data_IF_686511196478
#
_entry.id   IF_686511196478
#
_cell.length_a   1.000
_cell.length_b   1.000
_cell.length_c   1.000
_cell.angle_alpha   90.00
_cell.angle_beta   90.00
_cell.angle_gamma   90.00
#
_symmetry.space_group_name_H-M   'P 1'
#
loop_
_entity.id
_entity.type
_entity.pdbx_description
1 polymer ?
#
# COMPACT_ATOMS: atom_id res chain seq x y z
N UNK A 1 -11.08 -27.78 -18.57
CA UNK A 1 -12.86 -27.94 -17.73
C UNK A 1 -11.91 -26.85 -16.75
N UNK A 2 -11.64 -25.37 -16.62
CA UNK A 2 -10.98 -24.55 -15.62
C UNK A 2 -12.73 -24.48 -14.45
N UNK A 3 -12.23 -25.09 -13.45
CA UNK A 3 -13.34 -24.69 -12.65
C UNK A 3 -13.70 -23.79 -11.74
N UNK A 4 -14.57 -23.27 -11.55
CA UNK A 4 -14.72 -21.68 -11.27
C UNK A 4 -14.18 -21.32 -9.89
N UNK A 5 -13.99 -22.50 -8.69
CA UNK A 5 -13.24 -22.17 -7.55
C UNK A 5 -11.71 -22.04 -8.45
N UNK A 6 -10.89 -22.78 -8.92
CA UNK A 6 -9.50 -22.01 -9.28
C UNK A 6 -9.42 -20.85 -10.14
N UNK A 7 -10.62 -20.01 -10.69
CA UNK A 7 -10.46 -18.71 -11.05
C UNK A 7 -11.20 -17.98 -9.95
N UNK A 8 -11.91 -18.36 -8.87
CA UNK A 8 -12.70 -17.32 -7.88
C UNK A 8 -11.42 -17.20 -6.61
N UNK A 9 -10.34 -18.06 -6.70
CA UNK A 9 -9.79 -17.84 -5.45
C UNK A 9 -8.57 -16.57 -5.82
N UNK A 10 -8.13 -16.56 -6.97
CA UNK A 10 -7.28 -15.08 -7.06
C UNK A 10 -7.41 -13.94 -7.33
N UNK A 11 -9.51 -13.81 -7.69
CA UNK A 11 -9.76 -12.95 -7.50
C UNK A 11 -10.64 -12.37 -6.33
N UNK A 12 -10.65 -13.35 -5.16
CA UNK A 12 -11.03 -13.00 -3.97
C UNK A 12 -9.83 -12.36 -3.29
N UNK A 13 -8.05 -12.96 -3.52
CA UNK A 13 -7.09 -12.60 -2.86
C UNK A 13 -7.30 -11.59 -3.30
N UNK A 14 -7.03 -11.03 -4.29
CA UNK A 14 -6.98 -9.40 -4.55
C UNK A 14 -7.83 -8.29 -4.48
N UNK A 15 -9.15 -8.97 -4.02
CA UNK A 15 -10.38 -8.29 -3.67
C UNK A 15 -10.12 -7.78 -2.08
N UNK A 16 -9.53 -8.69 -1.00
CA UNK A 16 -9.39 -8.78 -0.05
C UNK A 16 -7.49 -8.07 0.10
N UNK A 17 -6.77 -7.68 -0.89
CA UNK A 17 -5.47 -6.96 -0.11
C UNK A 17 -5.71 -5.74 -0.74
N UNK A 18 -6.52 -5.78 -1.68
CA UNK A 18 -7.51 -4.28 -1.86
C UNK A 18 -7.93 -3.38 -1.05
N UNK A 19 -8.60 -4.42 -0.42
CA UNK A 19 -9.61 -3.84 0.87
C UNK A 19 -8.65 -3.46 2.09
N UNK A 20 -7.85 -4.28 2.41
CA UNK A 20 -6.52 -4.53 3.28
C UNK A 20 -5.63 -3.07 3.31
N UNK A 21 -5.13 -2.81 1.75
CA UNK A 21 -4.67 -1.54 1.64
C UNK A 21 -5.27 -0.36 1.96
N UNK A 22 -6.47 -0.30 1.58
CA UNK A 22 -7.67 0.44 1.71
C UNK A 22 -7.60 0.97 3.12
N UNK A 23 -7.65 0.00 4.34
CA UNK A 23 -8.10 -0.19 5.69
C UNK A 23 -6.55 0.41 6.33
N UNK A 24 -5.45 -0.14 6.01
CA UNK A 24 -4.19 0.51 6.53
C UNK A 24 -4.08 2.45 5.93
N UNK A 25 -4.45 2.54 4.70
CA UNK A 25 -4.77 3.77 4.18
C UNK A 25 -5.20 4.93 4.95
N UNK A 26 -6.22 4.39 5.23
CA UNK A 26 -7.15 5.57 5.93
C UNK A 26 -6.57 5.15 7.22
N UNK A 27 -6.80 4.06 8.04
CA UNK A 27 -5.91 4.57 9.38
C UNK A 27 -4.31 5.29 9.49
N UNK A 28 -3.68 5.11 8.48
CA UNK A 28 -2.88 5.89 8.30
C UNK A 28 -2.82 7.56 8.09
N UNK A 29 -4.09 7.77 7.02
CA UNK A 29 -4.54 9.17 7.12
C UNK A 29 -4.99 9.81 8.06
N UNK A 30 -5.62 9.01 9.14
CA UNK A 30 -6.21 9.42 10.47
C UNK A 30 -5.28 9.67 11.21
N UNK A 31 -3.86 9.01 11.22
CA UNK A 31 -2.78 8.91 12.16
C UNK A 31 -2.04 9.95 11.70
N UNK A 32 -1.66 10.45 10.71
CA UNK A 32 -1.15 11.68 10.17
C UNK A 32 -1.87 12.63 10.67
N UNK A 33 -3.22 13.15 10.13
CA UNK A 33 -4.06 14.45 11.13
C UNK A 33 -4.08 14.43 12.17
N UNK A 34 -3.78 13.45 13.35
CA UNK A 34 -4.39 13.21 14.69
C UNK A 34 -2.98 13.85 15.17
N UNK A 35 -2.40 13.56 14.42
CA UNK A 35 -0.41 14.05 14.77
C UNK A 35 -0.02 15.68 14.63
N UNK A 36 -0.49 16.14 13.17
CA UNK A 36 -0.77 17.01 12.89
C UNK A 36 -1.62 18.18 13.96
N UNK A 37 -2.74 17.64 14.36
CA UNK A 37 -3.22 18.39 14.99
C UNK A 37 -2.58 18.72 16.42
N UNK A 38 -1.88 17.10 17.06
CA UNK A 38 -1.70 17.34 18.59
C UNK A 38 -0.26 18.12 18.34
N UNK A 39 0.46 18.40 17.58
CA UNK A 39 1.93 19.42 17.24
C UNK A 39 0.91 20.79 17.06
N UNK A 40 -0.27 21.19 16.59
CA UNK A 40 -0.74 22.30 17.39
C UNK A 40 -0.80 22.45 18.44
N UNK A 41 -1.95 22.13 18.95
CA UNK A 41 -2.21 22.24 20.35
C UNK A 41 -0.82 22.19 21.70
N UNK A 42 0.22 21.86 20.96
CA UNK A 42 1.27 21.75 22.24
C UNK A 42 1.66 20.60 22.86
N UNK A 43 1.01 19.65 22.63
CA UNK A 43 0.94 18.35 23.53
C UNK A 43 2.24 17.42 23.28
N UNK A 44 3.54 18.12 23.77
CA UNK A 44 4.39 17.22 23.25
C UNK A 44 4.94 15.97 23.86
N UNK A 45 4.73 15.66 25.16
CA UNK A 45 4.57 14.06 25.57
C UNK A 45 4.09 13.75 24.95
N UNK A 46 3.24 13.31 23.43
CA UNK A 46 2.58 12.46 22.93
C UNK A 46 3.35 12.02 21.44
N UNK A 47 4.34 13.41 20.98
CA UNK A 47 5.04 13.23 19.86
C UNK A 47 5.60 12.51 19.05
N UNK A 48 6.58 12.03 20.18
CA UNK A 48 7.33 10.42 20.26
C UNK A 48 6.88 9.42 19.50
N UNK A 49 5.18 9.12 20.46
CA UNK A 49 4.67 7.99 20.40
C UNK A 49 4.02 7.83 18.73
N UNK A 50 3.69 9.17 18.57
CA UNK A 50 2.72 9.38 17.04
C UNK A 50 3.92 9.05 16.23
N UNK A 51 5.49 9.37 16.30
CA UNK A 51 6.83 9.37 15.55
C UNK A 51 6.80 7.48 15.12
N UNK A 52 7.41 7.12 16.24
CA UNK A 52 7.14 5.46 16.50
C UNK A 52 5.90 4.57 15.46
N UNK A 53 4.14 4.75 15.65
CA UNK A 53 3.52 4.51 15.05
C UNK A 53 3.50 5.06 13.46
N UNK A 54 3.77 6.21 12.89
CA UNK A 54 3.75 6.88 11.72
C UNK A 54 4.86 5.55 11.06
N UNK A 55 6.17 5.72 11.11
CA UNK A 55 7.02 4.43 10.74
C UNK A 55 6.64 3.13 10.60
N UNK A 56 5.75 2.82 12.12
CA UNK A 56 5.86 1.34 11.57
C UNK A 56 4.20 1.27 10.48
N UNK A 57 3.54 2.52 10.37
CA UNK A 57 2.43 2.07 9.53
C UNK A 57 3.09 1.97 7.91
N UNK A 58 3.98 3.13 7.66
CA UNK A 58 4.23 2.96 6.78
C UNK A 58 4.96 1.96 6.18
N UNK A 59 5.89 1.17 7.05
CA UNK A 59 6.47 -0.01 6.97
C UNK A 59 5.27 -1.09 6.61
N UNK A 60 4.27 -1.38 7.08
CA UNK A 60 3.49 -1.96 6.91
C UNK A 60 2.72 -2.00 5.78
N UNK A 61 2.52 -0.34 5.16
CA UNK A 61 1.81 -0.02 4.28
C UNK A 61 2.77 -0.66 2.65
N UNK A 62 4.32 -0.69 3.28
CA UNK A 62 5.42 -0.61 2.17
C UNK A 62 5.56 -2.16 1.89
N UNK A 63 5.50 -2.93 2.88
CA UNK A 63 5.55 -4.70 3.08
C UNK A 63 3.81 -4.94 2.73
N UNK A 64 2.91 -4.62 2.05
CA UNK A 64 1.87 -5.06 2.04
C UNK A 64 1.54 -4.68 0.46
N UNK A 65 1.94 -3.69 -0.30
CA UNK A 65 2.24 -3.04 -0.81
C UNK A 65 3.24 -4.28 -1.96
N UNK A 66 4.37 -3.77 -1.92
CA UNK A 66 5.12 -4.97 -2.13
C UNK A 66 4.34 -6.56 -2.28
N UNK A 67 3.82 -7.33 -1.45
CA UNK A 67 3.51 -8.64 -1.59
C UNK A 67 2.03 -8.75 -2.62
N UNK A 68 1.37 -7.26 -2.59
CA UNK A 68 0.69 -6.96 -3.63
C UNK A 68 1.21 -6.97 -5.11
N UNK A 69 2.18 -6.52 -5.36
CA UNK A 69 3.03 -6.66 -6.62
C UNK A 69 3.34 -7.78 -6.69
N UNK A 70 4.42 -8.65 -5.53
CA UNK A 70 4.48 -10.13 -6.30
C UNK A 70 3.61 -10.71 -6.48
N UNK A 71 2.26 -10.82 -5.69
CA UNK A 71 1.30 -11.31 -6.11
C UNK A 71 0.68 -11.66 -7.62
N UNK A 72 0.79 -10.17 -8.05
CA UNK A 72 0.25 -9.42 -9.37
C UNK A 72 1.58 -10.24 -10.05
N UNK A 73 2.67 -10.30 -10.02
CA UNK A 73 3.67 -10.88 -10.80
C UNK A 73 3.57 -12.40 -10.86
N UNK A 74 3.50 -13.08 -10.11
CA UNK A 74 3.60 -14.38 -10.11
C UNK A 74 2.05 -14.69 -10.67
N UNK A 75 0.93 -14.11 -10.74
CA UNK A 75 -0.41 -14.57 -11.24
C UNK A 75 0.05 -13.91 -12.89
N UNK A 76 1.21 -12.91 -13.26
CA UNK A 76 0.92 -12.55 -14.73
C UNK A 76 2.02 -14.26 -15.31
N UNK A 77 2.94 -14.32 -14.54
CA UNK A 77 3.92 -15.47 -14.94
C UNK A 77 3.11 -16.97 -15.29
N UNK A 78 2.12 -17.18 -14.29
CA UNK A 78 1.13 -18.23 -14.03
C UNK A 78 0.29 -17.92 -15.55
N UNK A 79 -0.05 -16.85 -15.48
CA UNK A 79 -1.16 -16.95 -17.06
C UNK A 79 -0.03 -17.24 -18.25
N UNK A 80 1.00 -16.52 -18.28
CA UNK A 80 1.98 -17.00 -19.68
C UNK A 80 2.43 -18.46 -19.49
N UNK A 81 2.23 -19.05 -18.84
CA UNK A 81 2.69 -20.55 -19.01
C UNK A 81 1.23 -21.21 -19.42
N UNK A 82 0.67 -20.57 -18.98
CA UNK A 82 -1.05 -21.46 -19.12
C UNK A 82 -2.06 -20.96 -20.54
N UNK A 83 -1.94 -20.11 -21.04
CA UNK A 83 -2.76 -19.62 -22.40
C UNK A 83 -2.20 -19.51 -23.39
N UNK A 84 -2.75 -20.22 -24.35
CA UNK A 84 -2.22 -19.95 -25.88
C UNK A 84 -2.94 -19.11 -26.58
N UNK A 85 -3.52 -18.49 -25.44
CA UNK A 85 -4.43 -16.91 -26.46
C UNK A 85 -3.40 -15.74 -26.17
N UNK A 86 -2.49 -15.61 -27.01
CA UNK A 86 -1.67 -14.14 -27.04
C UNK A 86 -2.09 -13.35 -26.46
N UNK A 87 -3.57 -12.78 -27.44
CA UNK A 87 -3.90 -11.21 -27.02
C UNK A 87 -4.37 -11.26 -25.47
N UNK A 88 -4.62 -12.09 -24.84
CA UNK A 88 -5.51 -12.31 -23.67
C UNK A 88 -3.92 -12.29 -22.78
N UNK A 89 -2.88 -12.84 -22.54
CA UNK A 89 -1.80 -12.62 -22.19
C UNK A 89 -0.80 -11.35 -22.30
N UNK A 90 -1.43 -10.24 -23.34
CA UNK A 90 -0.49 -8.95 -23.65
C UNK A 90 -1.35 -8.16 -23.30
N UNK A 91 -3.10 -8.17 -22.83
CA UNK A 91 -3.28 -7.57 -22.21
C UNK A 91 -3.63 -8.03 -20.70
N UNK A 92 -3.67 -9.09 -20.41
CA UNK A 92 -3.01 -8.75 -18.71
C UNK A 92 -1.82 -8.66 -18.69
N UNK A 93 -0.70 -8.90 -19.29
CA UNK A 93 0.65 -8.01 -19.20
C UNK A 93 0.48 -6.78 -19.02
N UNK A 94 -0.21 -5.88 -19.77
CA UNK A 94 -0.51 -4.85 -19.92
C UNK A 94 -1.27 -4.37 -18.08
N UNK A 95 -2.43 -4.79 -18.23
CA UNK A 95 -2.67 -4.25 -16.69
C UNK A 95 -1.73 -4.78 -15.37
N UNK A 96 -1.22 -6.00 -15.63
CA UNK A 96 -0.28 -5.60 -14.70
C UNK A 96 0.71 -4.81 -14.37
N UNK A 97 1.48 -4.52 -15.96
CA UNK A 97 2.16 -3.36 -15.84
C UNK A 97 1.48 -1.94 -14.91
N UNK A 98 0.55 -1.42 -15.47
CA UNK A 98 -0.01 -0.28 -15.04
C UNK A 98 -0.46 -0.22 -12.90
N UNK A 99 -0.71 -1.63 -13.11
CA UNK A 99 -0.92 -1.82 -11.59
C UNK A 99 0.19 -2.23 -11.15
N UNK A 100 1.62 -2.14 -11.33
CA UNK A 100 2.84 -1.92 -10.56
C UNK A 100 3.58 -0.46 -10.79
N UNK A 101 3.15 -0.13 -12.03
CA UNK A 101 3.30 1.70 -11.59
C UNK A 101 2.30 2.18 -10.81
N UNK A 102 0.87 1.87 -10.83
CA UNK A 102 0.36 2.35 -9.74
C UNK A 102 0.64 1.88 -8.12
N UNK A 103 1.26 0.94 -7.71
CA UNK A 103 1.87 0.36 -6.70
C UNK A 103 3.02 1.61 -6.16
N UNK A 104 3.93 2.13 -7.06
CA UNK A 104 5.15 2.42 -7.26
C UNK A 104 4.95 3.75 -6.44
N UNK A 105 3.63 4.48 -7.52
CA UNK A 105 3.44 5.91 -7.26
C UNK A 105 2.42 6.20 -5.83
N UNK A 106 1.84 5.12 -5.52
CA UNK A 106 1.15 4.69 -4.00
C UNK A 106 2.44 4.79 -3.04
N UNK A 107 3.57 4.27 -3.24
CA UNK A 107 4.23 3.93 -2.18
C UNK A 107 5.42 5.22 -2.10
N UNK A 108 5.38 5.99 -3.38
CA UNK A 108 5.81 7.36 -2.87
C UNK A 108 5.11 8.12 -2.32
N UNK A 109 3.84 8.28 -2.63
CA UNK A 109 2.87 9.24 -2.27
C UNK A 109 2.64 9.26 -0.68
N UNK A 110 2.82 7.52 0.28
CA UNK A 110 2.58 7.41 1.19
C UNK A 110 3.73 7.41 2.13
N UNK A 111 5.18 7.46 1.09
CA UNK A 111 6.59 7.88 2.01
C UNK A 111 6.75 9.33 2.35
N UNK A 112 6.44 10.30 1.58
CA UNK A 112 6.22 11.78 1.56
C UNK A 112 5.20 12.25 2.34
N UNK A 113 4.24 11.57 2.50
CA UNK A 113 2.93 12.07 3.48
C UNK A 113 3.95 11.55 4.79
N UNK A 114 4.44 10.53 4.75
CA UNK A 114 5.00 9.76 6.47
C UNK A 114 6.24 11.02 6.56
N UNK A 115 7.18 11.18 5.79
CA UNK A 115 8.13 11.43 5.92
C UNK A 115 7.79 13.29 6.29
N UNK A 116 7.11 14.34 5.31
CA UNK A 116 6.23 15.02 5.82
C UNK A 116 5.69 15.69 7.25
N UNK A 117 5.34 14.66 7.42
CA UNK A 117 4.89 14.20 9.03
C UNK A 117 5.64 14.16 10.08
N UNK A 118 6.54 13.31 9.85
CA UNK A 118 7.75 13.22 10.70
C UNK A 118 8.55 14.59 11.03
N UNK A 119 8.81 15.27 9.76
CA UNK A 119 9.56 16.42 9.98
C UNK A 119 8.84 17.67 10.67
N UNK A 120 7.16 18.15 10.52
CA UNK A 120 6.60 18.55 11.26
C UNK A 120 6.47 18.13 12.72
N UNK A 121 6.88 16.84 13.20
CA UNK A 121 7.05 16.40 14.24
C UNK A 121 7.91 16.42 14.72
N UNK A 122 9.39 16.62 13.76
CA UNK A 122 10.74 17.35 14.56
C UNK A 122 10.89 18.30 14.97
N UNK A 123 10.01 19.41 14.20
CA UNK A 123 10.25 20.91 14.45
C UNK A 123 9.94 21.49 15.82
N UNK A 124 8.61 20.45 16.56
CA UNK A 124 8.16 20.91 17.43
C UNK A 124 8.82 20.15 18.92
N UNK A 125 9.57 19.05 18.65
CA UNK A 125 10.50 18.82 19.37
C UNK A 125 11.89 19.37 20.15
N UNK A 126 11.99 20.34 19.24
CA UNK A 126 13.37 21.12 19.76
C UNK A 126 12.62 22.75 20.27
N UNK A 127 12.43 22.74 21.64
CA UNK A 127 12.00 23.94 22.13
C UNK A 127 12.90 24.88 22.18
#
# INVERSE_FOLDING_TARGET
MIDIQTALTPLVFVSGMSLFLLVLTNRFQVLTTRARSHVKEHHTRQVHRFRIRIRLMRASIMSATISVIFALALVAVMLSFAITMENVARIMLLVASMAVISAVLFLVDVSKAAEGTLEILAEHDHP
#
